data_IF_132908473263
#
_entry.id   IF_132908473263
#
_cell.length_a   1.000
_cell.length_b   1.000
_cell.length_c   1.000
_cell.angle_alpha   90.00
_cell.angle_beta   90.00
_cell.angle_gamma   90.00
#
_symmetry.space_group_name_H-M   'P 1'
#
loop_
_entity.id
_entity.type
_entity.pdbx_description
1 polymer ?
#
# COMPACT_ATOMS: atom_id res chain seq x y z
N UNK A 1 2.99 -48.63 -3.32
CA UNK A 1 3.33 -47.32 -4.53
C UNK A 1 2.39 -47.07 -4.43
N UNK A 2 0.77 -47.57 -4.07
CA UNK A 2 -0.68 -46.98 -4.35
C UNK A 2 -0.48 -44.87 -3.58
N UNK A 3 0.54 -45.54 -2.39
CA UNK A 3 0.05 -43.72 -1.51
C UNK A 3 0.96 -42.70 -2.06
N UNK A 4 1.71 -43.42 -3.18
CA UNK A 4 2.86 -42.13 -3.36
C UNK A 4 2.48 -40.85 -3.93
N UNK A 5 1.71 -41.37 -4.89
CA UNK A 5 1.29 -40.36 -6.28
C UNK A 5 0.02 -39.76 -5.25
N UNK A 6 -0.58 -40.14 -4.19
CA UNK A 6 -1.57 -38.97 -3.05
C UNK A 6 -0.85 -38.36 -3.20
N UNK A 7 0.14 -38.81 -2.05
CA UNK A 7 1.33 -37.60 -1.43
C UNK A 7 1.93 -36.82 -2.08
N UNK A 8 1.83 -36.81 -3.55
CA UNK A 8 2.60 -35.83 -4.06
C UNK A 8 2.15 -35.16 -4.90
N UNK A 9 0.30 -35.60 -5.15
CA UNK A 9 -0.63 -34.68 -5.39
C UNK A 9 -0.89 -33.65 -4.81
N UNK A 10 -0.92 -34.36 -3.08
CA UNK A 10 -1.46 -33.39 -1.99
C UNK A 10 0.06 -32.41 -1.60
N UNK A 11 0.92 -32.74 -1.97
CA UNK A 11 2.15 -31.58 -1.79
C UNK A 11 1.67 -30.63 -2.84
N UNK A 12 1.76 -30.76 -3.76
CA UNK A 12 2.00 -29.88 -5.20
C UNK A 12 0.40 -28.59 -5.17
N UNK A 13 -1.07 -29.61 -4.46
CA UNK A 13 -2.18 -28.79 -4.40
C UNK A 13 -1.54 -27.64 -3.06
N UNK A 14 -0.37 -28.11 -2.24
CA UNK A 14 -0.49 -27.02 -1.09
C UNK A 14 0.45 -26.19 -1.62
N UNK A 15 1.25 -26.31 -3.15
CA UNK A 15 2.39 -25.28 -3.62
C UNK A 15 1.31 -24.39 -4.09
N UNK A 16 0.15 -24.91 -4.35
CA UNK A 16 -0.43 -23.45 -5.70
C UNK A 16 -1.58 -22.97 -4.53
N UNK A 17 -1.56 -23.09 -3.17
CA UNK A 17 -2.45 -22.29 -2.85
C UNK A 17 -1.48 -21.19 -2.20
N UNK A 18 -0.31 -20.77 -2.67
CA UNK A 18 0.38 -19.51 -2.75
C UNK A 18 -0.63 -18.45 -3.23
N UNK A 19 -0.84 -18.07 -2.47
CA UNK A 19 -2.23 -16.95 -2.16
C UNK A 19 -1.16 -15.70 -2.93
N UNK A 20 -1.79 -15.15 -4.08
CA UNK A 20 -1.38 -13.58 -4.22
C UNK A 20 -1.89 -13.11 -3.53
N UNK A 21 -0.62 -11.69 -2.48
CA UNK A 21 -1.03 -10.66 -1.64
C UNK A 21 -0.58 -9.74 -2.09
N UNK A 22 -1.28 -9.24 -1.69
CA UNK A 22 -1.35 -7.59 -2.04
C UNK A 22 -1.44 -6.79 -0.28
N UNK A 23 -0.68 -5.53 -0.20
CA UNK A 23 -0.42 -4.73 0.78
C UNK A 23 -1.50 -3.76 0.33
N UNK A 24 -2.82 -3.17 0.93
CA UNK A 24 -3.95 -2.14 0.52
C UNK A 24 -3.94 -0.84 1.69
N UNK A 25 -4.31 -0.30 1.31
CA UNK A 25 -4.23 0.68 2.21
C UNK A 25 -5.39 1.99 1.77
N UNK A 26 -6.69 2.44 2.77
CA UNK A 26 -7.28 2.76 1.79
C UNK A 26 -8.08 3.98 2.98
N UNK A 27 -8.08 4.98 3.09
CA UNK A 27 -8.33 5.86 3.71
C UNK A 27 -8.69 7.23 3.42
N UNK A 28 -8.73 8.29 4.67
CA UNK A 28 -8.96 10.10 3.98
C UNK A 28 -7.66 10.52 4.59
N UNK A 29 -7.61 11.57 4.42
CA UNK A 29 -6.47 13.18 4.91
C UNK A 29 -7.39 14.18 4.70
N UNK A 30 -7.54 14.60 6.08
CA UNK A 30 -8.15 15.80 6.63
C UNK A 30 -7.43 16.96 7.06
N UNK A 31 -7.43 18.02 7.64
CA UNK A 31 -6.77 18.92 7.96
C UNK A 31 -7.09 18.92 9.50
N UNK A 32 -6.23 19.05 10.77
CA UNK A 32 -6.90 18.61 11.88
C UNK A 32 -7.06 19.58 13.07
N UNK A 33 -7.09 20.97 11.95
CA UNK A 33 -7.93 22.27 12.34
C UNK A 33 -9.28 22.04 11.79
N UNK A 34 -9.53 22.46 10.87
CA UNK A 34 -11.20 22.41 9.85
C UNK A 34 -11.54 21.25 9.84
N UNK A 35 -10.93 20.22 10.03
CA UNK A 35 -11.53 18.51 9.37
C UNK A 35 -11.56 18.64 8.00
N UNK A 36 -11.67 19.50 7.24
CA UNK A 36 -11.95 19.02 5.70
C UNK A 36 -11.17 18.64 5.13
N UNK A 37 -11.54 17.53 4.19
CA UNK A 37 -10.31 17.05 3.06
C UNK A 37 -9.86 17.99 2.93
N UNK A 38 -8.36 17.30 2.76
CA UNK A 38 -7.09 17.63 1.83
C UNK A 38 -6.84 16.82 0.42
N UNK A 39 -7.59 17.79 -0.65
CA UNK A 39 -7.05 17.05 -1.70
C UNK A 39 -5.40 17.01 -2.03
N UNK A 40 -5.03 16.48 -3.34
CA UNK A 40 -3.39 16.05 -3.47
C UNK A 40 -2.71 16.04 -2.29
N UNK A 41 -2.84 15.27 -1.40
CA UNK A 41 -1.82 15.19 -0.41
C UNK A 41 -1.52 13.72 -0.50
N UNK A 42 0.10 13.73 -0.58
CA UNK A 42 1.07 12.64 -1.56
C UNK A 42 1.19 11.61 -0.17
N UNK A 43 1.08 10.39 -0.90
CA UNK A 43 1.30 9.55 -0.09
C UNK A 43 2.20 8.48 -0.92
N UNK A 44 3.40 7.44 -0.20
CA UNK A 44 4.43 6.82 -0.04
C UNK A 44 4.05 5.49 0.45
N UNK A 45 4.36 4.46 0.21
CA UNK A 45 4.98 3.27 1.10
C UNK A 45 6.71 3.61 1.55
N UNK A 46 6.95 3.48 2.42
CA UNK A 46 8.48 3.99 2.77
C UNK A 46 9.01 2.16 2.69
N UNK A 47 8.29 1.12 3.21
CA UNK A 47 8.87 -0.01 3.62
C UNK A 47 8.40 -1.12 3.02
N UNK A 48 7.11 -0.86 2.04
CA UNK A 48 5.76 -2.08 1.14
C UNK A 48 6.73 -1.62 -0.46
N UNK A 49 6.98 -2.46 -1.24
CA UNK A 49 7.37 -2.23 -2.68
C UNK A 49 6.04 -1.75 -3.82
N UNK A 50 6.10 -0.96 -4.12
CA UNK A 50 4.93 -0.66 -5.15
C UNK A 50 6.38 0.09 -6.47
N UNK A 51 5.97 -0.70 -7.48
CA UNK A 51 6.60 -0.13 -8.43
C UNK A 51 5.58 0.49 -9.52
N UNK A 52 5.47 2.06 -10.23
CA UNK A 52 4.89 2.40 -11.32
C UNK A 52 5.89 2.40 -12.52
N UNK A 53 5.92 1.83 -13.61
CA UNK A 53 6.51 2.62 -15.24
C UNK A 53 6.25 3.71 -15.07
N UNK A 54 7.42 4.77 -14.90
CA UNK A 54 6.72 6.35 -15.70
C UNK A 54 7.65 6.27 -17.24
N UNK A 55 7.24 6.32 -18.30
CA UNK A 55 7.22 6.82 -19.33
C UNK A 55 8.32 7.86 -18.82
N UNK A 56 9.71 7.64 -19.28
CA UNK A 56 10.99 9.42 -19.28
C UNK A 56 11.51 9.19 -20.84
N UNK A 57 11.56 9.49 -21.75
CA UNK A 57 11.96 10.15 -23.30
C UNK A 57 12.93 8.84 -23.78
N UNK A 58 12.42 7.75 -23.41
CA UNK A 58 12.81 6.79 -23.92
C UNK A 58 13.29 5.35 -23.37
N UNK A 59 13.15 5.21 -22.04
CA UNK A 59 13.45 4.15 -21.31
C UNK A 59 12.24 4.40 -20.49
N UNK A 60 11.62 3.27 -19.72
CA UNK A 60 10.87 2.58 -18.48
C UNK A 60 11.98 2.36 -17.62
N UNK A 61 11.40 3.71 -16.58
CA UNK A 61 12.15 3.73 -15.20
C UNK A 61 11.25 3.16 -14.05
N UNK A 62 11.75 2.47 -13.79
CA UNK A 62 10.66 1.94 -12.34
C UNK A 62 11.21 2.71 -11.20
N UNK A 63 9.89 2.96 -10.65
CA UNK A 63 9.64 4.26 -9.39
C UNK A 63 9.21 3.49 -8.41
N UNK A 64 9.03 4.39 -7.25
CA UNK A 64 8.16 3.49 -5.83
C UNK A 64 6.59 4.75 -6.54
N UNK A 65 5.71 4.09 -6.65
CA UNK A 65 4.46 4.47 -6.43
C UNK A 65 4.37 5.69 -5.77
N UNK A 66 3.76 6.82 -5.90
CA UNK A 66 3.18 7.89 -5.20
C UNK A 66 1.37 7.82 -5.53
N UNK A 67 0.98 7.88 -4.43
CA UNK A 67 -0.54 7.86 -4.43
C UNK A 67 -0.90 9.41 -4.15
N UNK A 68 -1.80 9.89 -4.66
CA UNK A 68 -2.95 11.13 -4.42
C UNK A 68 -3.95 11.13 -3.60
N UNK A 69 -4.40 11.77 -3.03
CA UNK A 69 -6.09 12.14 -2.62
C UNK A 69 -6.44 12.83 -3.87
N UNK A 70 -8.62 12.09 -3.69
CA UNK A 70 -9.03 12.84 -4.32
C UNK A 70 -9.56 14.38 -3.84
N UNK A 71 -10.43 15.07 -4.61
CA UNK A 71 -11.13 15.96 -4.22
C UNK A 71 -12.07 15.90 -2.36
N UNK A 72 -11.85 15.00 -2.47
CA UNK A 72 -12.78 14.28 -1.17
C UNK A 72 -12.19 14.01 -0.33
N UNK A 73 -10.89 14.51 -0.26
CA UNK A 73 -9.40 13.98 0.79
C UNK A 73 -9.48 12.07 0.73
N UNK A 74 -10.25 11.17 -0.26
CA UNK A 74 -9.97 10.13 -0.40
C UNK A 74 -8.95 9.72 -1.00
N UNK A 75 -8.09 8.36 -0.46
CA UNK A 75 -6.97 7.86 -0.90
C UNK A 75 -7.08 6.47 -1.11
N UNK A 76 -6.75 5.71 -2.26
CA UNK A 76 -6.38 4.30 -2.07
C UNK A 76 -4.57 3.85 -3.00
N UNK A 77 -4.44 3.12 -1.84
CA UNK A 77 -2.85 2.98 -2.31
C UNK A 77 -2.69 1.34 -1.83
N UNK A 78 -2.02 0.70 -3.50
CA UNK A 78 -1.57 -0.59 -3.25
C UNK A 78 -0.75 -1.03 -3.27
N UNK A 79 0.31 -2.27 -3.29
CA UNK A 79 1.52 -2.28 -3.52
C UNK A 79 1.54 -3.53 -4.46
N UNK A 80 2.57 -4.25 -4.91
CA UNK A 80 3.02 -4.71 -5.62
C UNK A 80 2.51 -6.23 -5.27
N UNK A 81 2.59 -7.60 -5.79
CA UNK A 81 1.97 -8.59 -5.80
C UNK A 81 3.25 -8.98 -4.71
N UNK A 82 3.46 -9.66 -3.52
CA UNK A 82 4.28 -10.11 -2.77
C UNK A 82 4.07 -12.06 -2.57
N UNK A 83 2.96 -12.28 -3.56
CA UNK A 83 2.64 -13.71 -3.44
C UNK A 83 2.53 -13.92 -1.84
N UNK A 84 3.35 -14.22 -0.87
CA UNK A 84 3.27 -14.51 0.37
C UNK A 84 3.40 -13.20 0.94
N UNK A 85 1.76 -12.99 1.58
CA UNK A 85 1.95 -11.68 2.59
C UNK A 85 3.22 -11.13 3.82
N UNK A 86 3.62 -10.20 3.62
CA UNK A 86 4.64 -9.85 4.51
C UNK A 86 4.55 -9.43 5.81
N UNK A 87 5.12 -10.35 6.99
CA UNK A 87 4.80 -10.33 8.02
C UNK A 87 5.61 -9.06 8.74
N UNK A 88 5.52 -7.94 8.31
CA UNK A 88 5.85 -6.50 8.52
C UNK A 88 5.10 -5.21 8.70
N UNK A 89 4.79 -4.44 10.34
CA UNK A 89 4.50 -3.39 10.10
C UNK A 89 4.06 -2.22 8.44
N UNK A 90 3.10 -2.20 8.05
CA UNK A 90 2.91 -1.22 7.47
C UNK A 90 3.36 0.43 7.76
N UNK A 91 4.38 0.94 6.76
CA UNK A 91 5.11 1.92 7.11
C UNK A 91 4.58 3.16 5.80
N UNK A 92 3.71 4.19 5.98
CA UNK A 92 3.51 5.43 5.20
C UNK A 92 4.17 6.33 5.44
N UNK A 93 4.51 7.49 4.14
CA UNK A 93 4.36 8.93 4.43
C UNK A 93 3.61 9.73 3.99
N UNK A 94 3.06 11.16 4.47
CA UNK A 94 1.96 11.34 3.79
C UNK A 94 2.45 13.07 3.81
N UNK A 95 2.64 13.64 2.66
CA UNK A 95 3.26 14.97 2.29
C UNK A 95 2.19 15.96 1.81
N UNK A 96 1.99 17.08 1.94
CA UNK A 96 1.10 18.10 1.52
C UNK A 96 1.91 19.46 1.50
N UNK A 97 2.07 19.94 0.32
CA UNK A 97 2.76 21.44 0.61
C UNK A 97 1.77 22.49 1.35
N UNK A 98 2.52 23.28 2.43
CA UNK A 98 1.62 23.83 3.59
C UNK A 98 1.30 23.07 4.87
N UNK A 99 1.56 21.96 5.32
CA UNK A 99 1.18 21.16 6.17
C UNK A 99 2.41 20.09 6.37
N UNK A 100 2.85 19.70 7.68
CA UNK A 100 3.96 19.37 8.40
C UNK A 100 3.52 17.58 7.73
N UNK A 101 4.63 17.31 7.41
CA UNK A 101 4.81 15.95 6.99
C UNK A 101 4.49 14.68 7.77
N UNK A 102 3.87 13.68 8.05
CA UNK A 102 3.49 12.71 8.73
C UNK A 102 3.88 11.32 8.00
N UNK A 103 4.73 10.31 9.27
CA UNK A 103 4.90 9.12 8.97
C UNK A 103 3.91 8.22 9.75
N UNK A 104 3.87 6.98 9.50
CA UNK A 104 2.88 5.95 10.18
C UNK A 104 3.44 4.82 10.27
N UNK A 105 3.45 4.32 10.84
CA UNK A 105 3.69 2.82 10.97
C UNK A 105 2.09 2.27 11.70
N UNK A 106 1.80 0.99 10.76
CA UNK A 106 0.37 0.66 10.73
C UNK A 106 0.64 -1.42 10.67
N UNK A 107 -0.03 -1.91 12.29
CA UNK A 107 0.34 -3.09 12.54
C UNK A 107 -0.98 -3.95 11.91
N UNK A 108 -1.91 -3.49 11.14
CA UNK A 108 -2.91 -4.19 10.91
C UNK A 108 -3.03 -5.12 10.33
N UNK A 109 -1.99 -5.74 9.52
CA UNK A 109 -1.61 -6.88 8.47
C UNK A 109 -1.85 -6.04 7.39
N UNK A 110 -2.48 -6.57 6.17
CA UNK A 110 -2.16 -6.41 4.53
C UNK A 110 -3.28 -5.72 4.23
N UNK A 111 -4.49 -5.38 4.89
CA UNK A 111 -5.06 -4.80 4.23
C UNK A 111 -5.84 -3.64 5.37
N UNK A 112 -5.88 -2.58 5.20
CA UNK A 112 -6.38 -1.34 6.08
C UNK A 112 -7.17 -0.66 5.24
N UNK A 113 -8.02 -0.51 6.36
CA UNK A 113 -9.57 0.08 5.76
C UNK A 113 -9.60 1.41 6.87
N UNK A 114 -11.08 2.05 6.32
CA UNK A 114 -10.84 3.59 7.00
C UNK A 114 -10.29 4.24 7.82
N UNK A 115 -8.70 4.79 7.12
CA UNK A 115 -7.48 5.10 7.91
C UNK A 115 -8.15 6.37 7.77
N UNK A 116 -8.36 7.53 9.06
CA UNK A 116 -8.24 8.91 8.92
C UNK A 116 -6.93 9.44 9.69
N UNK A 117 -6.55 10.07 8.17
CA UNK A 117 -5.16 10.63 8.35
C UNK A 117 -5.19 11.80 8.95
N UNK A 118 -5.02 12.71 9.99
CA UNK A 118 -4.99 14.12 10.23
C UNK A 118 -3.59 14.79 10.16
N UNK A 119 -3.50 15.83 8.93
CA UNK A 119 -1.90 16.79 9.39
C UNK A 119 -2.53 18.38 9.80
N UNK A 120 -1.17 18.61 10.30
CA UNK A 120 -1.27 20.23 10.89
C UNK A 120 -0.53 21.20 10.13
N UNK A 121 -1.06 22.00 9.98
CA UNK A 121 -0.52 22.88 9.24
C UNK A 121 0.81 23.24 9.68
N UNK A 122 1.64 23.76 8.60
CA UNK A 122 3.23 24.49 9.26
C UNK A 122 3.18 26.02 10.01
#
# INVERSE_FOLDING_TARGET
MKYKRLIFGMLISFVLISCDCWVIVNGKVIDSNTKEPIEKAFLEFTNIRCTELVRATAQNVETNCVFATDSTGIFFMNSDSYGFCPDNPVKIKIRKVGFKTVELELNQGHSIDDLIVKLEKE
#
